data_IF_176369492158
#
_entry.id   IF_176369492158
#
_cell.length_a   1.000
_cell.length_b   1.000
_cell.length_c   1.000
_cell.angle_alpha   90.00
_cell.angle_beta   90.00
_cell.angle_gamma   90.00
#
_symmetry.space_group_name_H-M   'P 1'
#
loop_
_entity.id
_entity.type
_entity.pdbx_description
1 polymer ?
#
# COMPACT_ATOMS: atom_id res chain seq x y z
N UNK A 1 5.27 25.09 -2.60
CA UNK A 1 4.20 23.48 -3.22
C UNK A 1 5.07 22.48 -3.84
N UNK A 2 4.91 21.15 -2.91
CA UNK A 2 5.55 20.36 -3.45
C UNK A 2 5.18 19.40 -4.49
N UNK A 3 6.26 19.31 -5.29
CA UNK A 3 6.05 18.72 -6.68
C UNK A 3 6.11 17.02 -6.82
N UNK A 4 6.31 16.73 -4.91
CA UNK A 4 6.81 15.27 -5.00
C UNK A 4 6.08 14.47 -3.30
N UNK A 5 5.53 13.59 -3.74
CA UNK A 5 4.99 13.18 -2.13
C UNK A 5 5.47 11.81 -2.39
N UNK A 6 6.64 11.27 -1.54
CA UNK A 6 7.21 10.06 -0.51
C UNK A 6 6.49 9.55 0.09
N UNK A 7 6.35 7.89 -0.13
CA UNK A 7 5.31 7.52 0.89
C UNK A 7 5.70 6.19 1.19
N UNK A 8 6.02 5.82 2.47
CA UNK A 8 6.91 4.92 2.90
C UNK A 8 5.61 4.45 4.11
N UNK A 9 5.85 3.22 4.65
CA UNK A 9 5.31 2.62 5.44
C UNK A 9 6.38 2.15 7.22
N UNK A 10 5.95 3.23 8.03
CA UNK A 10 6.54 3.38 9.03
C UNK A 10 6.44 1.95 10.25
N UNK A 11 7.24 1.15 10.61
CA UNK A 11 7.29 0.47 11.81
C UNK A 11 7.24 0.63 13.20
N UNK A 12 6.08 0.39 13.98
CA UNK A 12 5.61 0.63 15.64
C UNK A 12 6.94 -0.03 16.33
N UNK A 13 8.05 0.17 16.79
CA UNK A 13 8.73 -0.08 17.79
C UNK A 13 8.31 -1.11 18.76
N UNK A 14 7.48 -1.60 18.59
CA UNK A 14 6.59 -2.80 19.37
C UNK A 14 6.81 -3.93 18.82
N UNK A 15 7.74 -4.63 19.31
CA UNK A 15 7.91 -6.00 18.87
C UNK A 15 6.85 -6.95 19.91
N UNK A 16 6.08 -7.31 18.89
CA UNK A 16 5.32 -8.43 20.00
C UNK A 16 6.02 -10.00 19.40
N UNK A 17 5.98 -10.26 20.94
CA UNK A 17 6.49 -11.79 21.56
C UNK A 17 5.71 -12.47 21.37
N UNK A 18 5.58 -13.70 20.29
CA UNK A 18 4.98 -14.46 19.79
C UNK A 18 5.14 -15.67 20.62
N UNK A 19 4.12 -16.29 22.04
CA UNK A 19 4.60 -17.43 22.80
C UNK A 19 3.91 -18.51 21.38
N UNK A 20 4.95 -19.43 21.19
CA UNK A 20 4.81 -20.57 20.62
C UNK A 20 3.92 -21.75 20.99
N UNK A 21 3.70 -21.70 22.38
CA UNK A 21 2.73 -22.30 22.91
C UNK A 21 1.28 -22.35 22.99
N UNK A 22 0.62 -20.83 22.30
CA UNK A 22 -0.67 -20.48 22.37
C UNK A 22 -1.58 -21.05 21.68
N UNK A 23 -0.22 -21.60 20.40
CA UNK A 23 -1.70 -21.93 19.05
C UNK A 23 -1.24 -23.39 18.73
N UNK A 24 -0.09 -23.88 18.61
CA UNK A 24 0.45 -25.43 17.64
C UNK A 24 -0.02 -24.60 16.56
N UNK A 25 0.16 -23.74 16.06
CA UNK A 25 -0.19 -23.54 14.67
C UNK A 25 1.24 -22.69 13.86
N UNK A 26 1.57 -23.52 13.22
CA UNK A 26 2.89 -22.69 12.45
C UNK A 26 2.46 -21.80 11.40
N UNK A 27 2.42 -20.59 11.42
CA UNK A 27 2.00 -19.41 10.36
C UNK A 27 3.01 -19.77 9.23
N UNK A 28 2.37 -19.89 8.20
CA UNK A 28 2.97 -19.32 6.97
C UNK A 28 3.30 -17.88 6.83
N UNK A 29 4.39 -17.55 6.08
CA UNK A 29 4.84 -16.26 5.81
C UNK A 29 3.84 -15.31 5.01
N UNK A 30 2.86 -15.80 4.33
CA UNK A 30 1.78 -15.29 4.21
C UNK A 30 0.38 -14.63 4.81
N UNK A 31 0.39 -15.09 6.20
CA UNK A 31 -0.20 -14.78 7.60
C UNK A 31 -0.45 -13.22 7.22
N UNK A 32 -2.14 -13.00 7.53
CA UNK A 32 -2.27 -11.59 7.12
C UNK A 32 -1.87 -10.62 9.18
N UNK A 33 -1.55 -11.52 9.93
CA UNK A 33 -0.70 -10.91 10.37
C UNK A 33 0.90 -11.06 11.07
N UNK A 34 1.34 -10.23 11.94
CA UNK A 34 2.64 -10.01 11.94
C UNK A 34 2.74 -10.11 13.70
N UNK A 35 1.77 -10.05 14.41
CA UNK A 35 2.02 -10.16 15.65
C UNK A 35 0.77 -10.48 16.51
N UNK A 36 0.87 -10.73 17.93
CA UNK A 36 0.14 -11.56 18.32
C UNK A 36 0.39 -11.23 19.95
N UNK A 37 -0.51 -10.18 20.81
CA UNK A 37 -0.34 -10.19 22.31
C UNK A 37 -1.29 -10.82 22.93
N UNK A 38 -1.11 -10.88 24.44
CA UNK A 38 -2.13 -11.16 25.31
C UNK A 38 -3.67 -10.76 24.63
N UNK A 39 -4.21 -9.26 24.43
CA UNK A 39 -4.90 -8.84 24.14
C UNK A 39 -5.69 -8.19 22.89
N UNK A 40 -4.53 -8.29 21.78
CA UNK A 40 -4.35 -7.75 20.33
C UNK A 40 -3.92 -8.67 19.26
N UNK A 41 -4.30 -8.51 18.01
CA UNK A 41 -4.14 -8.97 17.31
C UNK A 41 -3.04 -8.00 16.08
N UNK A 42 -2.00 -7.87 15.65
CA UNK A 42 -1.81 -7.21 14.80
C UNK A 42 -2.22 -7.38 13.58
N UNK A 43 -2.43 -6.68 12.49
CA UNK A 43 -2.49 -7.00 10.87
C UNK A 43 -2.01 -6.40 10.52
N UNK A 44 -1.59 -7.02 8.78
CA UNK A 44 -1.02 -6.01 7.84
C UNK A 44 -2.19 -5.84 6.65
N UNK A 45 -2.97 -6.31 6.85
CA UNK A 45 -4.45 -6.24 5.48
C UNK A 45 -4.72 -4.59 5.15
N UNK A 46 -3.64 -4.21 4.71
CA UNK A 46 -3.38 -2.79 4.54
C UNK A 46 -3.38 -2.51 2.56
N UNK A 47 -4.11 -2.19 1.84
CA UNK A 47 -3.96 -1.72 0.27
C UNK A 47 -3.32 -0.19 0.27
N UNK A 48 -2.60 0.14 -0.58
CA UNK A 48 -2.25 1.60 -1.54
C UNK A 48 -3.25 1.66 -2.86
N UNK A 49 -3.92 1.87 -3.15
CA UNK A 49 -4.33 2.57 -4.07
C UNK A 49 -4.05 4.26 -4.37
N UNK A 50 -3.30 4.09 -5.91
CA UNK A 50 -3.35 5.43 -6.32
C UNK A 50 -4.14 6.08 -7.70
N UNK A 51 -4.50 7.40 -7.17
CA UNK A 51 -5.96 7.12 -8.08
C UNK A 51 -5.54 8.84 -9.13
N UNK A 52 -5.92 9.54 -10.06
CA UNK A 52 -5.79 10.72 -10.43
C UNK A 52 -6.79 11.91 -9.27
N UNK A 53 -5.99 12.99 -9.08
CA UNK A 53 -6.96 14.32 -8.10
C UNK A 53 -7.72 15.04 -8.98
N UNK A 54 -8.46 15.50 -8.85
CA UNK A 54 -9.26 15.85 -9.94
C UNK A 54 -9.21 17.32 -9.20
N UNK A 55 -8.31 17.33 -9.09
CA UNK A 55 -7.84 19.41 -8.59
C UNK A 55 -6.44 19.21 -8.75
N UNK A 56 -5.96 20.14 -8.07
CA UNK A 56 -4.35 20.08 -8.20
C UNK A 56 -3.53 20.12 -6.93
N UNK A 57 -4.36 19.62 -5.89
CA UNK A 57 -4.06 19.22 -4.52
C UNK A 57 -3.53 17.64 -4.44
N UNK A 58 -2.51 17.12 -3.85
CA UNK A 58 -2.82 15.63 -2.88
C UNK A 58 -4.01 15.61 -1.96
N UNK A 59 -4.61 14.52 -2.27
CA UNK A 59 -5.61 13.84 -1.43
C UNK A 59 -5.46 12.91 -0.41
N UNK A 60 -5.52 12.65 0.53
CA UNK A 60 -5.13 11.31 1.07
C UNK A 60 -6.48 10.86 2.20
N UNK A 61 -6.83 9.38 2.32
CA UNK A 61 -8.43 9.30 3.06
C UNK A 61 -7.83 7.75 3.23
N UNK A 62 -8.44 7.19 4.31
CA UNK A 62 -8.86 5.64 4.34
C UNK A 62 -10.19 5.16 4.59
N UNK A 63 -10.07 4.17 4.00
CA UNK A 63 -11.33 3.30 4.15
C UNK A 63 -11.00 2.45 5.30
N UNK A 64 -12.31 1.58 5.84
CA UNK A 64 -11.53 0.91 6.89
C UNK A 64 -12.85 -0.59 6.40
N UNK A 65 -12.91 -1.86 6.57
CA UNK A 65 -13.50 -2.59 6.43
C UNK A 65 -13.66 -3.73 7.23
N UNK A 66 -14.76 -4.12 7.67
CA UNK A 66 -14.73 -4.93 8.59
C UNK A 66 -16.33 -6.13 8.14
N UNK A 67 -16.07 -7.55 7.84
CA UNK A 67 -17.04 -8.34 8.37
C UNK A 67 -17.89 -8.83 9.37
N UNK A 68 -19.21 -9.11 9.06
CA UNK A 68 -19.91 -9.62 10.51
C UNK A 68 -21.24 -9.92 9.86
N UNK A 69 -22.21 -9.82 10.77
CA UNK A 69 -23.63 -10.85 10.44
C UNK A 69 -24.65 -9.62 9.88
N UNK A 70 -24.41 -8.50 9.96
CA UNK A 70 -25.22 -7.41 9.46
C UNK A 70 -24.41 -6.22 9.66
N UNK A 71 -24.48 -5.52 8.55
CA UNK A 71 -24.10 -3.83 8.10
C UNK A 71 -23.44 -3.49 9.52
N UNK A 72 -24.65 -3.21 10.48
CA UNK A 72 -24.13 -2.15 11.45
C UNK A 72 -23.29 -2.58 12.63
N UNK A 73 -23.31 -3.99 12.49
CA UNK A 73 -22.06 -4.66 13.34
C UNK A 73 -20.52 -4.55 12.94
N UNK A 74 -20.79 -4.72 11.61
CA UNK A 74 -19.47 -4.71 10.31
C UNK A 74 -18.93 -2.88 10.66
N UNK A 75 -19.91 -2.05 10.17
CA UNK A 75 -19.44 -0.78 10.60
C UNK A 75 -18.94 -0.26 12.12
N UNK A 76 -19.42 -0.72 13.20
CA UNK A 76 -18.68 -0.67 14.37
C UNK A 76 -17.71 -1.29 14.71
N UNK A 77 -17.14 -2.16 14.13
CA UNK A 77 -15.86 -3.12 13.92
C UNK A 77 -14.87 -1.98 13.14
N UNK A 78 -15.19 -1.91 11.51
CA UNK A 78 -14.66 -0.87 11.30
C UNK A 78 -13.97 -0.13 11.56
N UNK A 79 -14.69 0.94 12.20
CA UNK A 79 -14.73 1.63 13.06
C UNK A 79 -13.81 1.86 14.11
N UNK A 80 -13.63 0.99 14.64
CA UNK A 80 -13.05 0.87 15.88
C UNK A 80 -11.71 0.38 15.23
N UNK A 81 -10.74 0.61 14.00
CA UNK A 81 -9.90 0.41 13.24
C UNK A 81 -9.07 1.57 13.66
N UNK A 82 -8.27 2.13 14.72
CA UNK A 82 -7.44 3.12 14.34
C UNK A 82 -5.82 2.72 13.15
N UNK A 83 -5.81 3.43 12.27
CA UNK A 83 -4.76 3.71 11.49
C UNK A 83 -4.39 4.72 11.16
N UNK A 84 -3.84 5.54 12.20
CA UNK A 84 -3.05 7.26 11.91
C UNK A 84 -2.06 7.24 10.42
N UNK A 85 -2.15 8.20 9.83
CA UNK A 85 -1.71 8.65 8.85
C UNK A 85 -0.89 10.60 9.10
N UNK A 86 0.74 9.57 9.54
CA UNK A 86 1.39 10.94 9.09
C UNK A 86 1.97 11.84 8.07
N UNK A 87 2.03 13.08 8.29
CA UNK A 87 2.46 14.38 7.11
C UNK A 87 3.46 14.82 7.59
N UNK A 88 4.39 14.64 6.91
CA UNK A 88 6.00 15.54 7.34
C UNK A 88 6.27 16.43 6.20
N UNK A 89 6.08 17.60 6.12
CA UNK A 89 6.39 18.42 4.78
C UNK A 89 5.81 17.27 3.24
N UNK A 90 6.80 16.28 2.62
CA UNK A 90 6.62 15.54 1.69
C UNK A 90 6.60 14.36 1.52
N UNK A 91 6.84 13.57 2.87
CA UNK A 91 6.70 12.31 3.48
C UNK A 91 5.23 11.61 3.74
N UNK A 92 4.80 11.16 3.50
CA UNK A 92 3.51 10.44 4.19
C UNK A 92 3.70 9.48 4.19
N UNK A 93 4.12 9.29 6.13
CA UNK A 93 4.54 8.22 6.53
C UNK A 93 2.89 7.24 7.29
N UNK A 94 3.13 5.59 7.15
CA UNK A 94 1.75 4.80 6.96
C UNK A 94 2.12 4.25 7.88
N UNK A 95 1.19 3.50 8.90
CA UNK A 95 1.61 2.59 9.97
C UNK A 95 1.67 1.53 9.39
N UNK A 96 2.95 0.48 9.61
CA UNK A 96 3.16 -1.00 9.07
C UNK A 96 1.45 -1.65 9.17
N UNK A 97 0.57 -1.70 9.86
CA UNK A 97 -0.25 -2.49 9.79
C UNK A 97 -1.22 -1.80 11.32
N UNK A 98 -2.45 -2.28 11.84
CA UNK A 98 -2.84 -2.19 13.12
C UNK A 98 -3.58 -3.01 13.81
N UNK A 99 -3.48 -2.68 15.15
CA UNK A 99 -4.37 -3.60 16.34
C UNK A 99 -5.81 -3.89 15.62
N UNK A 100 -6.13 -4.95 15.77
CA UNK A 100 -7.37 -5.49 16.73
C UNK A 100 -7.64 -6.41 17.94
N UNK A 101 -8.64 -5.75 18.95
CA UNK A 101 -9.05 -6.59 19.87
C UNK A 101 -9.03 -7.66 20.08
N UNK A 102 -8.16 -8.68 21.06
CA UNK A 102 -9.41 -10.07 21.02
C UNK A 102 -11.08 -10.33 21.42
N UNK A 103 -11.41 -9.35 21.61
CA UNK A 103 -12.77 -8.80 21.83
C UNK A 103 -13.79 -9.39 20.91
N UNK A 104 -12.90 -8.11 19.63
CA UNK A 104 -13.65 -7.91 18.62
C UNK A 104 -13.13 -9.48 17.31
N UNK A 105 -12.81 -10.05 17.47
CA UNK A 105 -11.82 -11.29 16.89
C UNK A 105 -11.68 -10.56 15.05
N UNK A 106 -10.60 -11.84 14.81
CA UNK A 106 -10.87 -11.64 13.29
C UNK A 106 -11.93 -11.65 12.26
N UNK A 107 -12.18 -10.24 11.77
CA UNK A 107 -13.18 -10.30 10.99
C UNK A 107 -12.87 -9.66 9.82
N UNK A 108 -11.75 -10.28 9.15
CA UNK A 108 -11.53 -9.64 8.00
C UNK A 108 -11.17 -8.13 7.80
N UNK A 109 -10.94 -7.11 9.27
CA UNK A 109 -10.87 -6.09 9.05
C UNK A 109 -9.52 -6.11 8.15
N UNK A 110 -9.86 -4.68 7.24
CA UNK A 110 -8.74 -4.52 6.64
C UNK A 110 -8.92 -2.94 6.13
N UNK A 111 -7.70 -2.09 5.83
CA UNK A 111 -7.50 -0.93 5.77
C UNK A 111 -7.32 -0.11 4.25
N UNK A 112 -7.88 0.38 3.60
CA UNK A 112 -7.50 0.91 2.12
C UNK A 112 -7.38 2.68 2.25
N UNK A 113 -5.96 2.75 1.95
CA UNK A 113 -5.53 4.16 1.75
C UNK A 113 -5.42 4.37 0.43
N UNK A 114 -6.19 5.52 -0.06
CA UNK A 114 -6.08 5.96 -1.23
C UNK A 114 -5.52 7.49 -1.28
N UNK A 115 -4.60 7.75 -2.50
CA UNK A 115 -3.45 8.29 -2.26
C UNK A 115 -4.01 9.23 -3.65
N UNK A 116 -4.86 10.74 -3.59
CA UNK A 116 -5.22 11.20 -4.78
C UNK A 116 -3.75 12.07 -5.25
N UNK A 117 -3.18 11.70 -6.83
CA UNK A 117 -2.35 12.21 -6.58
C UNK A 117 -2.85 13.27 -8.29
N UNK A 118 -2.34 14.46 -8.53
CA UNK A 118 -2.46 15.88 -9.43
C UNK A 118 -1.56 15.36 -10.21
N UNK A 119 -2.45 15.88 -11.37
CA UNK A 119 -1.72 15.64 -13.09
C UNK A 119 -0.62 16.44 -13.10
N UNK A 120 0.44 16.38 -13.30
CA UNK A 120 2.03 16.97 -13.64
C UNK A 120 2.69 16.81 -12.27
N UNK A 121 2.02 15.99 -11.01
CA UNK A 121 3.11 15.88 -10.10
C UNK A 121 3.54 14.51 -9.61
N UNK A 122 4.43 14.42 -8.52
CA UNK A 122 5.30 12.96 -8.73
C UNK A 122 4.74 12.32 -7.54
N UNK A 123 4.50 11.24 -7.09
CA UNK A 123 4.53 10.01 -6.14
C UNK A 123 5.60 9.24 -6.76
N UNK A 124 6.58 9.03 -5.66
CA UNK A 124 7.54 8.05 -4.44
C UNK A 124 7.03 6.83 -3.93
N UNK A 125 6.72 5.57 -4.08
CA UNK A 125 6.23 4.47 -2.97
C UNK A 125 7.63 3.56 -2.85
N UNK A 126 7.52 3.74 -1.51
CA UNK A 126 8.66 3.05 -0.60
C UNK A 126 9.00 1.61 -0.72
N UNK A 127 9.53 0.68 -0.89
CA UNK A 127 9.81 -0.72 -0.66
C UNK A 127 9.22 -1.25 0.88
N UNK A 128 9.47 -0.37 1.76
CA UNK A 128 8.35 -0.41 2.86
C UNK A 128 7.14 -0.88 2.45
N UNK A 129 6.25 -0.60 1.70
CA UNK A 129 5.13 -1.31 1.26
C UNK A 129 4.95 -2.20 0.99
N UNK A 130 6.08 -3.45 0.64
CA UNK A 130 5.98 -4.80 0.09
C UNK A 130 5.22 -5.19 1.28
N UNK A 131 5.71 -5.10 2.34
CA UNK A 131 5.37 -5.35 3.81
C UNK A 131 3.51 -5.64 3.86
N UNK A 132 3.14 -5.09 3.14
CA UNK A 132 1.21 -4.73 2.92
C UNK A 132 0.64 -6.08 2.54
N UNK A 133 -0.01 -6.84 3.01
CA UNK A 133 -0.29 -8.28 2.59
C UNK A 133 -2.73 -7.43 2.64
N UNK A 134 -2.33 -7.61 0.75
CA UNK A 134 -4.00 -7.78 1.20
C UNK A 134 -4.43 -9.28 1.04
N UNK A 135 -5.41 -9.27 1.59
CA UNK A 135 -5.87 -10.91 2.07
C UNK A 135 -7.23 -10.95 1.63
N UNK A 136 -7.81 -12.04 0.27
CA UNK A 136 -8.96 -11.95 0.11
C UNK A 136 -9.09 -13.80 0.08
N UNK A 137 -9.95 -13.88 1.77
CA UNK A 137 -10.58 -14.83 2.40
C UNK A 137 -11.14 -15.85 1.65
N UNK A 138 -10.53 -16.22 0.37
CA UNK A 138 -12.09 -16.88 -0.66
C UNK A 138 -12.48 -18.13 -0.05
N UNK A 139 -13.39 -17.80 1.31
CA UNK A 139 -13.99 -19.22 2.18
C UNK A 139 -14.78 -19.38 0.75
N UNK A 140 -14.45 -20.80 0.08
CA UNK A 140 -15.17 -21.81 -0.75
C UNK A 140 -16.40 -22.19 -0.30
N UNK A 141 -17.17 -21.28 0.40
CA UNK A 141 -18.37 -22.18 0.63
C UNK A 141 -19.73 -20.76 0.44
N UNK A 142 -20.24 -21.62 -0.69
CA UNK A 142 -21.84 -21.40 -1.47
C UNK A 142 -22.39 -20.33 -1.42
N UNK A 143 -21.76 -19.31 0.17
CA UNK A 143 -22.15 -18.15 0.31
C UNK A 143 -21.20 -16.89 0.77
N UNK A 144 -20.08 -17.17 -0.28
CA UNK A 144 -18.74 -15.89 -0.24
C UNK A 144 -19.37 -14.57 -0.53
N UNK A 145 -19.23 -13.39 -0.04
CA UNK A 145 -19.07 -12.38 -0.08
C UNK A 145 -18.15 -12.14 -1.02
N UNK A 146 -18.34 -12.07 -2.65
CA UNK A 146 -16.83 -11.82 -3.18
C UNK A 146 -16.85 -10.13 -2.91
N UNK A 147 -16.30 -9.43 -2.34
CA UNK A 147 -16.07 -7.59 -2.49
C UNK A 147 -15.22 -7.93 -3.81
N UNK A 148 -15.59 -8.23 -4.43
CA UNK A 148 -14.91 -7.48 -5.97
C UNK A 148 -14.36 -6.10 -5.85
N UNK A 149 -13.55 -5.77 -5.24
CA UNK A 149 -13.13 -4.18 -5.39
C UNK A 149 -13.16 -3.91 -6.71
N UNK A 150 -13.22 -4.65 -7.76
CA UNK A 150 -12.62 -4.58 -9.29
C UNK A 150 -13.73 -3.31 -10.00
N UNK A 151 -15.16 -3.02 -9.23
CA UNK A 151 -16.13 -2.57 -10.48
C UNK A 151 -16.61 -0.79 -9.60
N UNK A 152 -15.62 -0.27 -9.03
CA UNK A 152 -16.00 0.90 -9.13
C UNK A 152 -14.78 1.43 -8.16
N UNK A 153 -13.62 1.15 -8.61
CA UNK A 153 -12.29 2.34 -9.06
C UNK A 153 -11.76 1.82 -10.26
N UNK A 154 -12.16 2.39 -11.01
CA UNK A 154 -11.71 2.28 -12.43
C UNK A 154 -10.81 2.87 -12.91
N UNK A 155 -10.74 4.05 -11.71
CA UNK A 155 -9.47 4.65 -11.71
C UNK A 155 -8.01 4.67 -10.80
N UNK A 156 -7.98 3.55 -10.14
CA UNK A 156 -6.65 2.77 -9.64
C UNK A 156 -5.77 2.35 -10.55
N UNK A 157 -4.46 3.21 -10.54
CA UNK A 157 -3.64 2.83 -11.41
C UNK A 157 -2.50 1.60 -10.91
N UNK A 158 -1.72 0.69 -11.48
CA UNK A 158 -1.08 -0.16 -10.72
C UNK A 158 0.41 0.87 -10.65
N UNK A 159 0.97 -0.04 -9.81
CA UNK A 159 2.22 0.85 -9.20
C UNK A 159 2.85 -0.93 -9.02
N UNK A 160 4.15 -0.34 -8.30
CA UNK A 160 5.33 -1.23 -8.19
C UNK A 160 6.28 -0.71 -6.86
N UNK A 161 6.18 -0.85 -5.73
CA UNK A 161 7.23 -0.32 -4.58
C UNK A 161 8.63 0.11 -5.37
N UNK A 162 9.35 0.98 -4.52
CA UNK A 162 11.07 1.39 -4.84
C UNK A 162 10.30 1.95 -5.81
N UNK A 163 9.24 2.73 -6.47
CA UNK A 163 9.30 3.35 -8.14
C UNK A 163 9.21 4.52 -7.94
N UNK A 164 9.64 5.57 -8.72
CA UNK A 164 8.94 7.15 -9.09
C UNK A 164 7.99 7.06 -10.07
N UNK A 165 6.82 7.69 -9.77
CA UNK A 165 5.37 7.77 -10.57
C UNK A 165 5.35 9.25 -11.73
N UNK A 166 4.85 9.80 -12.25
CA UNK A 166 4.52 11.28 -12.51
C UNK A 166 2.74 10.60 -13.14
N UNK A 167 1.84 11.67 -12.48
CA UNK A 167 0.81 11.23 -13.07
C UNK A 167 0.25 12.18 -13.87
N UNK A 168 -0.20 11.87 -15.20
CA UNK A 168 -0.42 12.09 -16.20
C UNK A 168 -1.73 12.46 -16.95
N UNK A 169 -2.31 12.78 -17.90
CA UNK A 169 -3.84 13.02 -17.99
C UNK A 169 -3.81 11.21 -18.65
N UNK A 170 -2.98 10.50 -19.03
CA UNK A 170 -2.94 9.09 -19.28
C UNK A 170 -3.79 8.10 -18.03
N UNK A 171 -2.41 8.83 -17.17
CA UNK A 171 -2.54 7.76 -16.06
C UNK A 171 -1.46 7.86 -15.54
N UNK A 172 -0.84 7.22 -14.37
CA UNK A 172 0.34 7.02 -13.80
C UNK A 172 1.62 6.14 -14.43
N UNK A 173 2.83 6.63 -14.91
CA UNK A 173 3.84 6.54 -15.87
C UNK A 173 4.91 6.50 -14.66
N UNK A 174 5.59 5.32 -14.79
CA UNK A 174 6.83 4.80 -13.93
C UNK A 174 7.99 6.13 -15.03
N UNK A 175 8.31 6.98 -13.44
CA UNK A 175 9.63 7.61 -14.32
C UNK A 175 10.87 7.08 -13.63
N UNK A 176 11.65 6.91 -15.05
CA UNK A 176 12.89 5.65 -15.09
C UNK A 176 13.29 5.59 -14.01
N UNK A 177 13.81 4.42 -12.98
CA UNK A 177 14.22 4.46 -12.12
C UNK A 177 16.13 4.72 -12.79
N UNK A 178 16.96 5.64 -12.28
CA UNK A 178 18.49 6.10 -12.59
C UNK A 178 19.47 4.68 -12.72
N UNK A 179 18.82 3.65 -12.25
CA UNK A 179 19.67 2.41 -12.04
C UNK A 179 19.84 1.76 -13.18
N UNK A 180 19.17 1.55 -14.11
CA UNK A 180 19.16 0.78 -15.12
C UNK A 180 19.19 0.83 -16.99
N UNK A 181 19.84 2.32 -16.54
CA UNK A 181 20.48 2.31 -18.40
C UNK A 181 21.72 2.53 -18.62
N UNK A 182 22.22 1.25 -17.89
CA UNK A 182 23.54 0.71 -18.54
C UNK A 182 23.07 -0.52 -19.54
N UNK A 183 21.95 -0.40 -20.23
CA UNK A 183 22.27 -1.31 -21.20
C UNK A 183 23.30 -0.72 -22.40
N UNK A 184 24.35 -2.03 -22.20
CA UNK A 184 25.44 -2.40 -22.86
C UNK A 184 24.78 -3.03 -24.03
N UNK A 185 24.72 -2.19 -24.69
CA UNK A 185 23.96 -2.87 -26.92
C UNK A 185 25.40 -3.85 -27.17
N UNK A 186 25.87 -4.88 -26.73
CA UNK A 186 26.42 -5.96 -27.68
C UNK A 186 27.30 -5.76 -28.81
N UNK A 187 26.92 -4.66 -29.04
CA UNK A 187 27.29 -4.61 -30.78
C UNK A 187 27.38 -3.10 -31.15
N UNK A 188 28.89 -2.36 -30.01
CA UNK A 188 30.08 -1.37 -30.27
C UNK A 188 30.12 -0.30 -31.02
N UNK A 189 28.54 0.15 -31.06
CA UNK A 189 28.66 1.42 -31.59
C UNK A 189 27.98 3.09 -31.35
N UNK A 190 27.16 2.62 -30.54
CA UNK A 190 26.76 4.22 -29.37
C UNK A 190 26.42 3.68 -28.53
N UNK A 191 27.01 4.85 -26.91
CA UNK A 191 26.67 4.74 -25.25
C UNK A 191 25.54 6.00 -25.67
N UNK A 192 24.46 5.47 -25.08
CA UNK A 192 23.26 7.01 -24.52
C UNK A 192 23.77 6.90 -23.13
N UNK A 193 23.52 8.30 -22.73
CA UNK A 193 23.74 8.86 -21.27
C UNK A 193 22.77 9.66 -21.42
N UNK A 194 21.55 9.36 -20.24
CA UNK A 194 20.89 10.66 -20.06
C UNK A 194 20.83 10.75 -18.53
N UNK A 195 21.39 12.15 -18.25
CA UNK A 195 21.57 12.88 -17.21
C UNK A 195 20.70 13.99 -17.43
N UNK A 196 20.87 14.61 -15.32
CA UNK A 196 19.57 15.53 -15.25
C UNK A 196 19.15 16.63 -16.84
N UNK A 197 20.55 17.15 -17.43
CA UNK A 197 20.85 17.50 -18.79
C UNK A 197 20.38 17.38 -20.37
N UNK A 198 19.32 16.44 -20.21
CA UNK A 198 19.15 15.37 -21.72
C UNK A 198 20.16 14.20 -21.93
N UNK A 199 19.71 13.90 -23.05
CA UNK A 199 19.95 12.85 -23.82
C UNK A 199 21.68 13.13 -24.34
N UNK A 200 22.66 12.39 -23.70
CA UNK A 200 24.23 12.91 -24.75
C UNK A 200 24.77 10.96 -25.59
N UNK A 201 24.51 11.49 -26.39
CA UNK A 201 24.66 10.14 -27.74
C UNK A 201 26.49 11.01 -28.15
N UNK A 202 27.38 9.41 -27.16
CA UNK A 202 28.84 9.63 -27.78
C UNK A 202 28.47 7.98 -29.17
N UNK A 203 29.31 8.57 -29.89
CA UNK A 203 29.58 7.56 -31.48
C UNK A 203 30.93 7.26 -31.73
#
# INVERSE_FOLDING_TARGET
SNNKLFVESVGSNVHYYMDEDFFGMEFDDDAPFYGISRDSLMLKTVRVNVVKSKDTSFHVYTMRFSRSNTNANAKVLAEKIEFPILQRDSVLELQKGFAITRQDKFRNQQVLVVIEVPVGKKIELDRSLEDYEWFNINTNRRRGFNVSWDNNWDDSYSWESNAEYVMTREGLQKTGSYSDVNAELKDGKFKFKIDENGVMIEG
#
